data_IF_922667661513
#
_entry.id   IF_922667661513
#
_cell.length_a   1.000
_cell.length_b   1.000
_cell.length_c   1.000
_cell.angle_alpha   90.00
_cell.angle_beta   90.00
_cell.angle_gamma   90.00
#
_symmetry.space_group_name_H-M   'P 1'
#
loop_
_entity.id
_entity.type
_entity.pdbx_description
1 polymer ?
#
# COMPACT_ATOMS: atom_id res chain seq x y z
N UNK A 1 62.38 31.94 50.00
CA UNK A 1 61.47 32.97 49.84
C UNK A 1 60.35 32.69 48.45
N UNK A 2 59.38 32.36 49.18
CA UNK A 2 58.53 32.18 47.75
C UNK A 2 57.54 33.12 47.53
N UNK A 3 57.74 33.81 46.42
CA UNK A 3 56.60 34.67 45.44
C UNK A 3 55.23 34.50 45.18
N UNK A 4 54.63 35.38 46.24
CA UNK A 4 53.17 35.33 46.05
C UNK A 4 52.36 35.50 45.23
N UNK A 5 51.64 34.77 44.29
CA UNK A 5 50.91 35.18 43.03
C UNK A 5 49.71 36.58 43.48
N UNK A 6 48.98 37.30 42.55
CA UNK A 6 48.46 38.24 42.80
C UNK A 6 47.41 38.23 42.40
N UNK A 7 46.43 38.20 43.01
CA UNK A 7 44.57 37.63 43.12
C UNK A 7 43.71 38.42 41.90
N UNK A 8 44.55 38.98 40.82
CA UNK A 8 44.24 39.92 39.76
C UNK A 8 44.05 39.54 38.43
N UNK A 9 44.52 38.19 37.82
CA UNK A 9 44.40 37.98 36.72
C UNK A 9 43.63 36.69 36.58
N UNK A 10 42.09 36.58 37.39
CA UNK A 10 41.73 35.36 37.40
C UNK A 10 40.32 35.89 37.24
N UNK A 11 40.04 36.54 35.80
CA UNK A 11 38.38 36.93 35.55
C UNK A 11 38.80 37.72 33.90
N UNK A 12 39.07 36.91 32.70
CA UNK A 12 38.25 37.14 31.32
C UNK A 12 38.86 36.13 30.75
N UNK A 13 37.75 34.66 31.22
CA UNK A 13 37.60 33.83 30.20
C UNK A 13 35.90 33.47 30.14
N UNK A 14 35.58 34.50 29.70
CA UNK A 14 34.24 34.14 28.80
C UNK A 14 33.84 32.93 28.34
N UNK A 15 33.29 32.23 28.52
CA UNK A 15 33.31 31.59 27.37
C UNK A 15 31.74 32.07 26.62
N UNK A 16 31.95 32.09 25.24
CA UNK A 16 31.58 32.76 24.45
C UNK A 16 30.78 31.12 23.87
N UNK A 17 29.51 30.30 24.22
CA UNK A 17 28.93 29.50 24.02
C UNK A 17 27.87 30.21 22.81
N UNK A 18 29.14 30.19 21.47
CA UNK A 18 28.16 30.38 20.26
C UNK A 18 26.38 29.40 20.46
N UNK A 19 26.03 30.19 20.21
CA UNK A 19 24.46 29.79 19.97
C UNK A 19 24.32 29.27 18.55
N UNK A 20 25.05 28.75 17.59
CA UNK A 20 24.22 28.21 16.52
C UNK A 20 23.16 28.69 16.06
N UNK A 21 23.18 29.58 14.73
CA UNK A 21 21.93 30.02 14.30
C UNK A 21 21.05 28.50 14.26
N UNK A 22 20.30 28.13 14.60
CA UNK A 22 19.25 26.65 14.16
C UNK A 22 18.96 27.79 12.46
N UNK A 23 19.63 26.76 11.50
CA UNK A 23 19.24 27.06 10.39
C UNK A 23 17.61 26.65 10.09
N UNK A 24 16.67 27.67 10.23
CA UNK A 24 15.45 27.68 10.33
C UNK A 24 15.43 27.24 8.01
N UNK A 25 15.08 26.03 7.87
CA UNK A 25 14.99 25.07 6.56
C UNK A 25 14.14 27.01 5.82
N UNK A 26 14.58 27.44 4.92
CA UNK A 26 13.36 28.20 4.28
C UNK A 26 12.14 27.47 3.97
N UNK A 27 11.59 27.62 4.16
CA UNK A 27 10.07 27.15 3.81
C UNK A 27 9.92 27.73 2.57
N UNK A 28 9.34 26.58 1.40
CA UNK A 28 8.89 27.53 0.46
C UNK A 28 7.93 27.81 0.59
N UNK A 29 7.74 29.17 -0.08
CA UNK A 29 7.06 30.48 -0.01
C UNK A 29 5.73 29.82 -0.47
N UNK A 30 5.47 29.08 -1.27
CA UNK A 30 4.15 28.36 -2.02
C UNK A 30 3.57 27.47 -0.99
N UNK A 31 4.68 26.89 -0.57
CA UNK A 31 3.95 25.69 0.82
C UNK A 31 3.36 26.76 2.25
N UNK A 32 3.90 27.59 2.80
CA UNK A 32 3.28 27.84 3.37
C UNK A 32 1.73 29.02 2.83
N UNK A 33 1.88 29.50 1.66
CA UNK A 33 0.22 29.99 1.21
C UNK A 33 -0.63 28.72 1.67
N UNK A 34 -0.12 27.19 0.47
CA UNK A 34 -1.12 26.44 0.73
C UNK A 34 -1.36 25.95 2.51
N UNK A 35 -0.46 26.01 3.04
CA UNK A 35 -0.86 25.37 5.13
C UNK A 35 -2.10 27.05 5.35
N UNK A 36 -1.43 28.26 4.76
CA UNK A 36 -2.28 29.18 5.27
C UNK A 36 -4.05 29.04 4.92
N UNK A 37 -4.22 28.52 3.65
CA UNK A 37 -5.41 28.57 3.06
C UNK A 37 -5.96 26.91 3.57
N UNK A 38 -5.33 25.96 3.60
CA UNK A 38 -5.77 24.36 4.48
C UNK A 38 -6.45 24.95 5.49
N UNK A 39 -6.27 26.01 6.69
CA UNK A 39 -6.59 26.02 7.80
C UNK A 39 -8.30 26.19 7.93
N UNK A 40 -8.85 25.28 8.55
CA UNK A 40 -10.22 25.39 8.76
C UNK A 40 -11.15 24.63 8.34
N UNK A 41 -10.28 23.64 6.82
CA UNK A 41 -11.19 23.53 5.80
C UNK A 41 -11.23 22.06 6.20
N UNK A 42 -12.24 21.12 5.66
CA UNK A 42 -12.74 19.62 5.86
C UNK A 42 -12.36 19.04 4.90
N UNK A 43 -11.61 17.83 4.79
CA UNK A 43 -11.14 16.98 3.54
C UNK A 43 -11.66 15.99 3.88
N UNK A 44 -12.93 15.46 2.64
CA UNK A 44 -13.41 14.37 2.83
C UNK A 44 -12.34 13.26 1.73
N UNK A 45 -11.34 12.06 3.03
CA UNK A 45 -11.02 11.44 2.16
C UNK A 45 -11.53 10.21 2.04
N UNK A 46 -11.79 9.79 0.91
CA UNK A 46 -12.29 8.68 0.69
C UNK A 46 -11.28 7.73 0.17
N UNK A 47 -11.30 6.33 1.13
CA UNK A 47 -10.55 5.32 1.57
C UNK A 47 -11.56 4.00 1.63
N UNK A 48 -10.50 2.95 1.36
CA UNK A 48 -10.76 1.34 1.88
C UNK A 48 -11.38 1.62 2.95
N UNK A 49 -12.33 0.80 3.75
CA UNK A 49 -13.27 1.09 5.16
C UNK A 49 -13.44 -0.49 5.45
N UNK A 50 -12.55 -1.49 4.85
CA UNK A 50 -12.89 -3.05 5.17
C UNK A 50 -11.71 -3.46 6.42
N UNK A 51 -11.09 -2.54 6.86
CA UNK A 51 -10.39 -2.86 8.22
C UNK A 51 -10.06 -1.94 9.39
N UNK A 52 -10.68 -2.41 10.09
CA UNK A 52 -10.84 -1.55 11.99
C UNK A 52 -9.42 -1.07 12.01
N UNK A 53 -8.23 -1.81 11.84
CA UNK A 53 -6.67 -1.02 12.32
C UNK A 53 -6.55 0.29 11.20
N UNK A 54 -6.82 0.18 10.00
CA UNK A 54 -6.93 1.36 8.76
C UNK A 54 -8.07 2.26 9.55
N UNK A 55 -9.39 1.79 9.71
CA UNK A 55 -9.49 3.16 10.14
C UNK A 55 -9.51 3.83 11.36
N UNK A 56 -8.68 2.52 12.44
CA UNK A 56 -8.34 3.58 13.23
C UNK A 56 -6.97 4.44 13.13
N UNK A 57 -6.35 3.70 12.53
CA UNK A 57 -4.86 4.40 12.03
C UNK A 57 -5.72 6.33 11.33
N UNK A 58 -6.79 6.44 10.43
CA UNK A 58 -7.16 7.28 10.14
C UNK A 58 -7.78 8.58 10.99
N UNK A 59 -8.22 7.70 11.55
CA UNK A 59 -8.61 8.25 12.77
C UNK A 59 -7.99 9.34 13.78
N UNK A 60 -7.16 8.64 14.20
CA UNK A 60 -5.54 9.17 15.13
C UNK A 60 -5.04 10.14 14.19
N UNK A 61 -4.34 9.82 12.55
CA UNK A 61 -4.60 10.77 11.60
C UNK A 61 -4.99 12.28 11.79
N UNK A 62 -6.76 11.98 11.68
CA UNK A 62 -7.77 13.26 11.47
C UNK A 62 -7.32 14.03 12.89
N UNK A 63 -6.75 13.03 14.34
CA UNK A 63 -7.08 13.88 15.82
C UNK A 63 -5.40 14.61 15.46
N UNK A 64 -4.03 14.31 14.90
CA UNK A 64 -3.25 14.95 14.65
C UNK A 64 -3.46 16.17 13.78
N UNK A 65 -4.18 15.87 12.72
CA UNK A 65 -4.46 17.17 11.72
C UNK A 65 -5.21 17.95 12.11
N UNK A 66 -6.04 17.95 13.20
CA UNK A 66 -6.90 19.00 13.90
C UNK A 66 -6.84 19.49 15.11
N UNK A 67 -5.59 19.07 15.85
CA UNK A 67 -4.72 19.92 16.45
C UNK A 67 -3.30 20.69 16.06
N UNK A 68 -2.91 20.05 14.68
CA UNK A 68 -1.98 20.46 14.33
C UNK A 68 -1.75 21.82 13.73
N UNK A 69 -3.29 21.24 12.67
CA UNK A 69 -3.34 22.32 11.16
C UNK A 69 -4.45 22.84 11.20
N UNK A 70 -5.72 22.40 11.87
CA UNK A 70 -6.77 22.74 12.45
C UNK A 70 -7.53 22.31 11.33
N UNK A 71 -7.39 21.48 10.30
CA UNK A 71 -7.70 20.63 9.19
C UNK A 71 -8.97 19.59 9.89
N UNK A 72 -10.44 19.25 9.31
CA UNK A 72 -11.27 18.01 9.54
C UNK A 72 -10.73 17.06 8.77
N UNK A 73 -10.66 16.06 9.14
CA UNK A 73 -10.49 14.83 8.23
C UNK A 73 -11.37 13.67 8.01
N UNK A 74 -12.05 13.80 6.98
CA UNK A 74 -13.62 12.50 6.89
C UNK A 74 -13.45 11.72 6.12
N UNK A 75 -13.11 10.33 6.81
CA UNK A 75 -13.01 9.34 6.51
C UNK A 75 -14.25 8.97 5.97
N UNK A 76 -14.20 8.69 4.12
CA UNK A 76 -15.51 8.45 3.42
C UNK A 76 -15.35 6.90 2.91
N UNK A 77 -15.60 5.83 3.64
CA UNK A 77 -15.71 4.40 3.63
C UNK A 77 -16.11 3.97 2.27
N UNK A 78 -14.97 3.13 1.62
CA UNK A 78 -15.31 2.42 0.25
C UNK A 78 -15.36 1.01 0.61
N UNK A 79 -16.45 0.69 -0.05
CA UNK A 79 -16.09 -0.98 -0.38
C UNK A 79 -14.71 -0.99 -1.44
N UNK A 80 -14.88 0.01 -2.57
CA UNK A 80 -14.04 -0.44 -3.45
C UNK A 80 -13.93 1.32 -4.22
N UNK A 81 -12.60 1.46 -4.92
CA UNK A 81 -11.75 2.68 -5.33
C UNK A 81 -12.98 2.71 -6.11
N UNK A 82 -13.29 2.01 -7.30
CA UNK A 82 -14.24 2.03 -8.62
C UNK A 82 -15.24 2.62 -8.25
N UNK A 83 -15.70 2.83 -7.03
CA UNK A 83 -17.33 3.30 -6.48
C UNK A 83 -17.01 5.10 -6.77
N UNK A 84 -15.60 5.09 -6.24
CA UNK A 84 -15.07 6.99 -6.37
C UNK A 84 -14.94 7.35 -7.84
N UNK A 85 -14.24 6.14 -8.57
CA UNK A 85 -13.93 6.58 -9.77
C UNK A 85 -15.44 7.15 -10.61
N UNK A 86 -16.14 5.97 -10.90
CA UNK A 86 -17.54 6.49 -10.94
C UNK A 86 -18.58 8.12 -10.76
N UNK A 87 -18.34 7.96 -9.42
CA UNK A 87 -18.43 9.56 -8.92
C UNK A 87 -17.72 10.65 -9.55
N UNK A 88 -16.81 10.80 -9.52
CA UNK A 88 -15.87 12.11 -10.05
C UNK A 88 -16.61 12.06 -11.06
N UNK A 89 -16.68 10.90 -12.65
CA UNK A 89 -16.56 10.56 -13.69
C UNK A 89 -18.26 11.37 -14.03
N UNK A 90 -19.36 10.95 -13.17
CA UNK A 90 -20.45 11.38 -13.10
C UNK A 90 -20.69 13.26 -12.85
N UNK A 91 -19.79 13.37 -12.28
CA UNK A 91 -19.85 14.67 -11.56
C UNK A 91 -19.28 15.60 -12.64
N UNK A 92 -18.28 15.40 -13.36
CA UNK A 92 -17.65 15.41 -14.47
C UNK A 92 -18.42 15.74 -15.53
N UNK A 93 -19.29 15.12 -16.17
CA UNK A 93 -19.99 14.61 -16.88
C UNK A 93 -21.38 15.70 -17.17
N UNK A 94 -22.08 16.32 -15.07
CA UNK A 94 -22.82 16.61 -14.73
C UNK A 94 -22.45 18.10 -14.88
N UNK A 95 -20.93 18.27 -15.58
CA UNK A 95 -20.12 19.74 -15.69
C UNK A 95 -19.88 20.66 -14.03
N UNK A 96 -19.73 19.56 -13.20
CA UNK A 96 -19.36 19.69 -11.64
C UNK A 96 -17.72 20.10 -11.68
N UNK A 97 -17.20 21.34 -12.06
CA UNK A 97 -15.92 21.33 -12.22
C UNK A 97 -15.26 21.94 -11.06
N UNK A 98 -16.38 22.29 -9.88
CA UNK A 98 -15.53 22.24 -8.70
C UNK A 98 -16.59 21.99 -7.37
N UNK A 99 -15.96 21.90 -6.33
CA UNK A 99 -17.12 21.60 -5.10
C UNK A 99 -17.85 20.26 -5.54
N UNK A 100 -16.53 19.27 -5.75
CA UNK A 100 -16.67 17.92 -5.57
C UNK A 100 -17.03 17.14 -4.16
N UNK A 101 -17.86 15.76 -4.64
CA UNK A 101 -17.93 15.08 -3.48
C UNK A 101 -16.38 14.26 -2.60
N UNK A 102 -15.41 14.61 -3.15
CA UNK A 102 -14.22 14.09 -2.26
C UNK A 102 -12.70 14.93 -2.94
N UNK A 103 -12.67 15.00 -1.31
CA UNK A 103 -10.96 16.20 -1.36
C UNK A 103 -9.90 15.10 -1.41
N UNK A 104 -9.94 13.87 -1.15
CA UNK A 104 -8.80 13.27 -1.64
C UNK A 104 -9.31 11.60 -1.74
N UNK A 105 -8.59 10.89 -2.13
CA UNK A 105 -8.91 9.50 -2.52
C UNK A 105 -7.15 8.82 -2.64
N UNK A 106 -7.63 7.07 -1.62
CA UNK A 106 -6.92 6.51 -1.58
C UNK A 106 -7.17 5.76 -2.98
N UNK A 107 -5.63 5.92 -3.85
CA UNK A 107 -6.03 5.22 -5.29
C UNK A 107 -4.77 4.26 -5.72
N UNK A 108 -4.80 3.08 -6.71
CA UNK A 108 -4.00 2.69 -7.42
C UNK A 108 -4.61 1.79 -8.37
N UNK A 109 -3.46 1.28 -9.69
CA UNK A 109 -3.61 0.49 -10.69
C UNK A 109 -4.48 1.12 -11.55
N UNK A 110 -5.73 -0.04 -11.93
CA UNK A 110 -6.47 0.46 -13.26
C UNK A 110 -7.78 2.01 -12.49
N UNK A 111 -7.70 2.12 -11.64
CA UNK A 111 -8.75 2.98 -11.05
C UNK A 111 -7.32 4.82 -11.22
N UNK A 112 -6.21 4.56 -10.82
CA UNK A 112 -5.51 5.59 -11.26
C UNK A 112 -5.59 5.80 -13.01
N UNK A 113 -5.07 4.72 -13.77
CA UNK A 113 -5.01 4.75 -14.86
C UNK A 113 -6.19 5.61 -15.83
N UNK A 114 -7.65 5.01 -14.92
CA UNK A 114 -8.82 5.67 -15.57
C UNK A 114 -9.11 6.95 -15.45
N UNK A 115 -8.55 7.25 -14.19
CA UNK A 115 -8.39 8.80 -13.41
C UNK A 115 -7.52 9.95 -14.08
N UNK A 116 -6.20 9.45 -14.32
CA UNK A 116 -5.51 10.05 -15.53
C UNK A 116 -5.81 10.34 -16.68
N UNK A 117 -6.32 9.08 -17.34
CA UNK A 117 -6.97 8.98 -18.64
C UNK A 117 -8.13 9.90 -19.19
N UNK A 118 -8.91 10.06 -18.24
CA UNK A 118 -10.02 10.54 -18.22
C UNK A 118 -9.99 12.22 -18.15
N UNK A 119 -8.76 12.84 -17.59
CA UNK A 119 -8.53 13.86 -16.86
C UNK A 119 -9.20 14.30 -15.59
N UNK A 120 -9.34 13.19 -14.75
CA UNK A 120 -10.75 13.55 -13.87
C UNK A 120 -9.45 13.64 -12.38
N UNK A 121 -8.57 14.44 -11.86
CA UNK A 121 -7.39 13.94 -11.52
C UNK A 121 -6.56 15.41 -11.33
N UNK A 122 -6.65 16.12 -10.13
CA UNK A 122 -5.94 17.35 -10.52
C UNK A 122 -4.24 17.10 -9.80
N UNK A 123 -3.52 17.76 -10.59
CA UNK A 123 -2.13 17.74 -10.69
C UNK A 123 -1.07 18.41 -11.79
N UNK A 124 -0.17 18.23 -11.58
CA UNK A 124 1.07 17.81 -10.54
C UNK A 124 1.11 18.84 -9.51
N UNK A 125 1.06 17.70 -8.16
CA UNK A 125 1.42 18.29 -7.30
C UNK A 125 2.23 17.66 -5.75
N UNK A 126 2.26 16.22 -6.48
CA UNK A 126 2.89 15.61 -4.59
C UNK A 126 4.56 15.56 -4.86
N UNK A 127 5.13 15.85 -6.00
CA UNK A 127 6.60 15.89 -5.96
C UNK A 127 6.76 17.13 -5.02
N UNK A 128 6.00 18.27 -4.94
CA UNK A 128 6.19 19.65 -4.10
C UNK A 128 5.84 19.47 -2.71
N UNK A 129 5.66 18.35 -2.12
CA UNK A 129 5.05 18.25 -0.93
C UNK A 129 6.57 18.17 0.04
N UNK A 130 6.42 19.28 1.48
CA UNK A 130 7.89 18.85 1.44
C UNK A 130 8.52 17.33 2.24
N UNK A 131 7.30 16.47 2.55
CA UNK A 131 7.82 15.17 3.04
C UNK A 131 7.87 14.25 1.64
N UNK A 132 7.90 14.70 0.48
CA UNK A 132 8.10 13.94 -0.46
C UNK A 132 9.91 13.70 -0.65
N UNK A 133 10.31 14.90 -0.01
CA UNK A 133 11.81 14.52 -0.08
C UNK A 133 12.63 13.15 0.56
N UNK A 134 11.88 12.83 1.17
CA UNK A 134 12.16 11.12 1.91
C UNK A 134 11.51 10.24 1.25
N UNK A 135 10.97 10.43 0.46
CA UNK A 135 10.46 8.98 -0.31
C UNK A 135 11.73 8.37 -1.05
N UNK A 136 11.62 6.91 -0.63
CA UNK A 136 12.88 6.46 -1.62
C UNK A 136 12.75 5.89 -2.92
N UNK A 137 12.57 7.00 -4.07
CA UNK A 137 12.21 6.87 -4.98
C UNK A 137 13.11 6.16 -5.84
N UNK A 138 14.44 5.91 -5.40
CA UNK A 138 15.24 4.88 -5.94
C UNK A 138 16.05 3.44 -5.44
N UNK A 139 15.15 3.10 -4.44
CA UNK A 139 15.13 1.86 -3.83
C UNK A 139 13.84 1.27 -4.18
N UNK A 140 12.76 1.92 -3.94
CA UNK A 140 11.31 1.83 -4.08
C UNK A 140 10.51 2.21 -5.36
N UNK A 141 11.13 1.75 -6.76
CA UNK A 141 10.77 2.41 -8.08
C UNK A 141 9.23 2.12 -8.15
N UNK A 142 8.45 1.51 -7.46
CA UNK A 142 6.90 1.59 -7.51
C UNK A 142 6.19 2.72 -7.21
N UNK A 143 6.99 3.19 -6.11
CA UNK A 143 6.48 4.90 -6.14
C UNK A 143 6.98 6.28 -6.79
N UNK A 144 7.17 5.77 -8.13
CA UNK A 144 6.89 6.49 -9.43
C UNK A 144 5.78 5.90 -10.17
N UNK A 145 5.78 5.11 -10.09
CA UNK A 145 5.13 3.64 -11.74
C UNK A 145 3.81 3.20 -10.43
N UNK A 146 2.79 3.55 -10.68
CA UNK A 146 1.05 2.83 -10.70
C UNK A 146 0.82 1.53 -11.61
N UNK A 147 0.72 0.50 -11.22
CA UNK A 147 0.82 -0.67 -12.28
C UNK A 147 1.19 -0.51 -13.51
N UNK A 148 2.40 -0.11 -13.72
CA UNK A 148 3.26 0.25 -14.72
C UNK A 148 2.28 1.77 -15.69
N UNK A 149 1.69 2.17 -15.11
CA UNK A 149 1.75 3.19 -15.19
C UNK A 149 2.45 4.75 -15.17
N UNK A 150 2.96 6.09 -15.37
CA UNK A 150 3.97 6.74 -14.89
C UNK A 150 3.05 7.34 -13.83
N UNK A 151 3.25 7.87 -12.98
CA UNK A 151 2.87 8.78 -11.09
C UNK A 151 2.83 9.99 -12.13
N UNK A 152 3.80 10.38 -12.51
CA UNK A 152 4.10 12.34 -12.79
C UNK A 152 3.38 13.03 -12.18
N UNK A 153 3.43 12.75 -11.09
CA UNK A 153 3.50 13.89 -9.80
C UNK A 153 1.57 14.24 -9.37
N UNK A 154 0.42 13.25 -10.28
CA UNK A 154 -0.44 13.30 -10.05
C UNK A 154 -1.43 12.48 -9.03
N UNK A 155 -0.42 11.97 -7.86
CA UNK A 155 -0.14 11.18 -6.72
C UNK A 155 0.79 11.30 -6.19
N UNK A 156 1.10 10.74 -4.97
CA UNK A 156 1.28 10.96 -3.87
C UNK A 156 1.35 9.40 -3.16
N UNK A 157 2.84 8.70 -3.14
CA UNK A 157 3.20 7.95 -2.73
C UNK A 157 2.54 7.36 -0.70
N UNK A 158 1.92 6.70 -0.45
CA UNK A 158 1.94 6.97 1.41
C UNK A 158 2.28 5.54 1.84
N UNK A 159 2.48 4.34 1.28
CA UNK A 159 2.73 2.87 2.00
C UNK A 159 2.58 1.97 0.73
N UNK A 160 2.82 0.59 1.47
CA UNK A 160 3.61 -0.02 0.05
C UNK A 160 2.51 -1.71 0.54
N UNK A 161 2.69 -2.29 -0.27
CA UNK A 161 2.01 -3.34 -0.13
C UNK A 161 2.51 -4.83 -0.96
N UNK A 162 2.80 -5.74 -0.64
CA UNK A 162 3.40 -7.17 -1.25
C UNK A 162 2.55 -8.53 -1.38
N UNK A 163 2.08 -9.17 -2.28
CA UNK A 163 1.53 -10.55 -2.17
C UNK A 163 2.14 -11.16 -1.57
N UNK A 164 1.77 -11.35 -0.22
CA UNK A 164 2.35 -12.51 0.73
C UNK A 164 1.15 -13.78 1.00
N UNK A 165 1.91 -14.91 0.97
CA UNK A 165 1.20 -16.07 1.73
C UNK A 165 1.67 -16.49 3.07
N UNK A 166 0.50 -16.55 3.84
CA UNK A 166 0.61 -16.96 5.17
C UNK A 166 0.28 -18.54 5.23
N UNK A 167 0.76 -19.45 6.51
CA UNK A 167 0.00 -21.24 6.27
C UNK A 167 0.34 -20.86 7.83
N UNK A 168 -0.42 -22.21 8.38
CA UNK A 168 -0.35 -23.18 9.74
C UNK A 168 0.91 -24.15 9.34
N UNK A 169 2.07 -23.66 10.10
CA UNK A 169 3.23 -24.25 10.21
C UNK A 169 3.44 -25.96 10.73
N UNK A 170 2.63 -25.81 11.38
CA UNK A 170 1.90 -27.52 11.88
C UNK A 170 1.36 -28.16 11.11
N UNK A 171 0.77 -27.85 9.93
CA UNK A 171 0.17 -28.19 8.98
C UNK A 171 0.92 -28.41 7.05
N UNK A 172 1.66 -27.16 7.39
CA UNK A 172 2.94 -27.16 6.16
C UNK A 172 3.63 -26.47 6.62
N UNK A 173 4.64 -27.88 6.60
CA UNK A 173 5.81 -27.40 7.17
C UNK A 173 7.01 -26.70 7.00
N UNK A 174 6.85 -26.96 5.55
CA UNK A 174 7.20 -26.60 4.57
C UNK A 174 6.70 -25.78 3.34
N UNK A 175 6.88 -24.50 3.38
CA UNK A 175 6.07 -23.72 2.69
C UNK A 175 6.75 -23.44 1.33
N UNK A 176 6.06 -23.11 0.38
CA UNK A 176 5.99 -23.55 -1.07
C UNK A 176 6.73 -22.21 -1.58
N UNK A 177 7.97 -22.32 -2.22
CA UNK A 177 8.64 -20.90 -2.33
C UNK A 177 8.39 -20.56 -3.88
N UNK A 178 7.34 -21.36 -4.87
CA UNK A 178 7.17 -20.45 -6.08
C UNK A 178 5.47 -21.10 -6.52
N UNK A 179 5.06 -20.85 -7.36
CA UNK A 179 3.95 -20.98 -7.52
C UNK A 179 3.59 -22.63 -8.32
N UNK A 180 5.11 -22.94 -8.80
CA UNK A 180 5.08 -24.28 -9.40
C UNK A 180 4.90 -25.29 -8.01
N UNK A 181 5.95 -25.16 -7.04
CA UNK A 181 5.47 -25.63 -5.27
C UNK A 181 4.16 -25.49 -4.93
N UNK A 182 3.20 -24.17 -5.33
CA UNK A 182 2.51 -24.56 -4.85
C UNK A 182 1.24 -25.48 -5.50
N UNK A 183 1.22 -25.63 -6.39
CA UNK A 183 0.57 -25.88 -7.39
C UNK A 183 0.83 -27.29 -7.10
N UNK A 184 2.15 -27.51 -6.80
CA UNK A 184 2.50 -29.09 -6.22
C UNK A 184 1.30 -29.61 -5.17
N UNK A 185 2.14 -28.56 -4.24
CA UNK A 185 1.36 -28.94 -2.91
C UNK A 185 -0.18 -28.51 -3.01
N UNK A 186 -0.91 -28.09 -3.24
CA UNK A 186 -2.61 -28.33 -3.52
C UNK A 186 -3.33 -29.39 -4.00
N UNK A 187 -2.05 -30.17 -5.46
CA UNK A 187 -2.53 -31.52 -5.60
C UNK A 187 -2.01 -32.58 -4.36
N UNK A 188 -1.77 -32.44 -3.69
CA UNK A 188 -1.22 -33.48 -2.57
C UNK A 188 -1.96 -32.91 -1.46
N UNK A 189 -2.68 -32.03 -1.12
CA UNK A 189 -3.21 -31.36 0.37
C UNK A 189 -5.03 -30.87 -0.54
N UNK A 190 -5.69 -32.12 -1.24
CA UNK A 190 -6.93 -31.49 -2.16
C UNK A 190 -7.61 -30.39 -1.12
N UNK A 191 -8.58 -29.57 -1.30
CA UNK A 191 -9.33 -29.01 -0.38
C UNK A 191 -8.48 -27.97 0.51
N UNK A 192 -7.48 -27.57 0.71
CA UNK A 192 -6.22 -27.01 1.97
C UNK A 192 -5.77 -25.33 1.29
N UNK A 193 -6.43 -25.41 0.38
CA UNK A 193 -6.65 -23.85 -0.34
C UNK A 193 -7.46 -23.27 -1.42
N UNK A 194 -7.37 -22.16 -1.23
CA UNK A 194 -8.06 -21.64 -2.29
C UNK A 194 -7.65 -19.81 -2.33
N UNK A 195 -8.59 -19.33 -3.41
CA UNK A 195 -8.07 -17.51 -3.48
C UNK A 195 -9.68 -17.43 -3.91
N UNK A 196 -9.80 -15.81 -3.42
CA UNK A 196 -10.78 -15.19 -3.89
C UNK A 196 -11.39 -14.91 -5.43
N UNK A 197 -12.71 -15.17 -5.75
CA UNK A 197 -12.49 -14.81 -7.01
C UNK A 197 -12.59 -13.63 -7.40
N UNK A 198 -12.42 -13.30 -8.58
CA UNK A 198 -12.09 -12.40 -9.32
C UNK A 198 -13.42 -11.73 -9.78
N UNK A 199 -13.89 -10.22 -9.40
CA UNK A 199 -12.89 -9.37 -9.36
C UNK A 199 -12.38 -8.93 -8.22
N UNK A 200 -12.36 -9.63 -7.04
CA UNK A 200 -11.63 -9.53 -6.14
C UNK A 200 -10.62 -9.15 -6.31
N UNK A 201 -9.92 -8.05 -5.77
CA UNK A 201 -8.26 -7.64 -5.21
C UNK A 201 -7.21 -9.10 -5.48
N UNK A 202 -7.14 -9.41 -4.37
CA UNK A 202 -6.64 -10.77 -3.99
C UNK A 202 -6.53 -11.91 -4.82
N UNK A 203 -7.54 -11.75 -4.98
CA UNK A 203 -8.02 -13.09 -6.60
C UNK A 203 -7.40 -12.76 -7.36
N UNK A 204 -7.38 -11.39 -8.25
CA UNK A 204 -6.99 -10.89 -9.41
C UNK A 204 -5.28 -10.81 -9.54
N UNK A 205 -4.95 -10.78 -7.76
CA UNK A 205 -3.40 -10.85 -8.00
C UNK A 205 -3.24 -11.73 -7.61
N UNK A 206 -3.44 -13.46 -7.12
CA UNK A 206 -3.26 -14.57 -7.60
C UNK A 206 -3.05 -14.83 -8.90
N UNK A 207 -4.17 -14.51 -9.32
CA UNK A 207 -4.14 -14.92 -11.25
C UNK A 207 -2.80 -13.53 -11.82
N UNK A 208 -2.48 -12.89 -11.41
CA UNK A 208 -1.04 -11.80 -11.92
C UNK A 208 -0.02 -12.66 -11.28
N UNK A 209 0.26 -12.99 -10.39
CA UNK A 209 1.27 -13.40 -9.90
C UNK A 209 2.00 -14.79 -10.54
N UNK A 210 0.38 -15.59 -10.62
CA UNK A 210 1.09 -16.99 -11.02
C UNK A 210 1.07 -16.99 -13.13
N UNK A 211 0.61 -15.68 -13.63
CA UNK A 211 0.83 -15.72 -14.92
C UNK A 211 2.77 -14.85 -14.75
N UNK A 212 2.68 -14.11 -13.94
CA UNK A 212 4.24 -13.71 -13.63
C UNK A 212 5.38 -14.74 -13.68
N UNK A 213 4.93 -15.82 -12.82
CA UNK A 213 5.62 -16.83 -12.75
C UNK A 213 6.08 -17.84 -13.54
N UNK A 214 4.53 -18.26 -14.33
CA UNK A 214 4.05 -19.39 -15.52
C UNK A 214 4.31 -18.85 -16.60
N UNK A 215 4.21 -17.42 -17.27
CA UNK A 215 3.93 -16.63 -18.29
C UNK A 215 5.44 -16.90 -18.81
N UNK A 216 5.73 -16.86 -20.55
CA UNK A 216 6.95 -16.84 -20.85
C UNK A 216 7.97 -15.48 -21.08
N UNK A 217 6.67 -14.64 -21.25
CA UNK A 217 6.96 -13.24 -21.82
C UNK A 217 7.24 -12.34 -20.32
N UNK A 218 7.37 -12.30 -19.18
CA UNK A 218 7.12 -10.97 -18.47
C UNK A 218 7.13 -9.92 -18.95
N UNK A 219 7.49 -9.77 -19.85
CA UNK A 219 7.92 -8.01 -20.66
C UNK A 219 6.62 -7.71 -21.08
N UNK A 220 5.93 -8.32 -21.81
CA UNK A 220 4.76 -8.05 -22.40
C UNK A 220 3.98 -7.82 -21.41
N UNK A 221 3.86 -7.85 -20.01
CA UNK A 221 2.73 -7.94 -19.07
C UNK A 221 2.91 -6.17 -18.49
N UNK A 222 3.77 -5.67 -18.68
CA UNK A 222 4.13 -4.50 -18.24
C UNK A 222 3.92 -3.56 -19.64
N UNK A 223 3.22 -3.66 -20.41
CA UNK A 223 2.56 -2.60 -21.51
C UNK A 223 1.16 -2.69 -21.65
N UNK A 224 0.74 -1.97 -22.57
CA UNK A 224 -0.66 -2.46 -23.04
C UNK A 224 -1.00 -3.37 -24.07
N UNK A 225 -2.03 -4.12 -24.25
CA UNK A 225 -1.60 -5.47 -24.91
C UNK A 225 -2.64 -5.71 -25.95
N UNK A 226 -2.41 -6.12 -27.27
CA UNK A 226 -3.40 -5.88 -28.16
C UNK A 226 -4.33 -7.97 -27.60
N UNK A 227 -5.71 -8.31 -28.31
CA UNK A 227 -6.20 -9.55 -28.20
C UNK A 227 -5.37 -10.31 -28.36
N UNK A 228 -4.33 -10.54 -29.46
CA UNK A 228 -4.05 -11.83 -29.88
C UNK A 228 -2.67 -11.58 -28.80
N UNK A 229 -1.80 -10.35 -28.55
CA UNK A 229 -0.79 -10.94 -27.57
C UNK A 229 -1.48 -10.91 -26.45
N UNK A 230 -2.75 -10.30 -25.52
CA UNK A 230 -3.30 -11.24 -24.58
C UNK A 230 -3.84 -12.71 -24.70
N UNK A 231 -4.26 -13.37 -25.52
CA UNK A 231 -4.57 -14.41 -26.21
C UNK A 231 -3.45 -15.61 -25.37
N UNK A 232 -2.16 -14.80 -26.07
CA UNK A 232 -0.95 -15.74 -26.59
C UNK A 232 -0.52 -15.65 -24.79
N UNK A 233 -0.28 -14.87 -24.09
CA UNK A 233 0.62 -14.56 -23.22
C UNK A 233 -0.51 -15.18 -21.80
N UNK A 234 -1.49 -15.07 -21.57
CA UNK A 234 -2.17 -15.67 -20.90
C UNK A 234 -2.96 -17.24 -20.84
N UNK A 235 -2.71 -17.91 -22.07
CA UNK A 235 -2.86 -19.58 -22.39
C UNK A 235 -1.96 -20.15 -21.17
N UNK A 236 -0.80 -20.16 -20.59
CA UNK A 236 -0.38 -20.87 -19.53
C UNK A 236 -0.99 -20.60 -18.61
N UNK A 237 -1.66 -19.24 -17.98
CA UNK A 237 -2.25 -19.25 -16.84
C UNK A 237 -3.78 -19.55 -17.06
N UNK A 238 -4.52 -19.78 -17.85
CA UNK A 238 -5.29 -20.69 -17.98
C UNK A 238 -5.38 -22.36 -17.77
N UNK A 239 -4.77 -23.00 -18.32
CA UNK A 239 -3.93 -24.24 -18.18
C UNK A 239 -3.51 -25.05 -16.88
N UNK A 240 -3.08 -23.89 -16.20
CA UNK A 240 -2.68 -23.93 -14.50
C UNK A 240 -3.98 -23.78 -13.79
N UNK A 241 -4.61 -23.05 -13.87
CA UNK A 241 -6.11 -23.14 -13.38
C UNK A 241 -7.18 -23.93 -13.67
N UNK A 242 -7.22 -24.73 -15.07
CA UNK A 242 -7.89 -25.67 -15.51
C UNK A 242 -6.98 -27.21 -14.52
N UNK A 243 -5.84 -27.24 -14.30
CA UNK A 243 -5.03 -28.03 -13.72
C UNK A 243 -5.30 -28.20 -11.86
N UNK A 244 -5.69 -26.55 -11.65
CA UNK A 244 -5.38 -26.36 -10.58
C UNK A 244 -7.11 -26.93 -9.62
N UNK A 245 -7.86 -26.10 -10.42
CA UNK A 245 -9.56 -26.13 -9.47
C UNK A 245 -10.19 -27.56 -8.91
N UNK A 246 -9.67 -28.56 -9.89
CA UNK A 246 -10.45 -29.43 -9.51
C UNK A 246 -9.82 -29.99 -7.31
N UNK A 247 -8.71 -29.53 -6.92
CA UNK A 247 -8.47 -29.35 -6.27
C UNK A 247 -8.03 -28.29 -5.22
N UNK A 248 -8.38 -27.32 -5.41
CA UNK A 248 -9.06 -26.61 -4.61
C UNK A 248 -10.06 -26.74 -3.49
N UNK A 249 -10.52 -26.18 -2.62
CA UNK A 249 -11.65 -26.43 -1.76
C UNK A 249 -12.64 -26.02 -2.40
N UNK A 250 -13.78 -26.92 -1.95
CA UNK A 250 -15.06 -27.11 -2.46
C UNK A 250 -14.76 -27.44 -4.39
N UNK A 251 -13.58 -28.31 -4.40
CA UNK A 251 -13.17 -28.62 -5.95
C UNK A 251 -13.02 -27.45 -7.17
N UNK A 252 -12.78 -26.00 -6.64
CA UNK A 252 -13.14 -24.91 -7.28
C UNK A 252 -14.36 -24.33 -7.66
N UNK A 253 -15.44 -25.49 -7.30
CA UNK A 253 -17.13 -24.78 -7.38
C UNK A 253 -17.80 -23.02 -6.86
N UNK A 254 -16.96 -23.76 -5.39
CA UNK A 254 -17.09 -22.32 -4.71
C UNK A 254 -15.74 -21.67 -4.67
N UNK A 255 -15.72 -20.49 -3.89
CA UNK A 255 -14.43 -19.59 -4.04
C UNK A 255 -15.55 -18.57 -2.30
N UNK A 256 -13.99 -18.13 -1.78
CA UNK A 256 -14.16 -17.54 -0.40
C UNK A 256 -14.33 -16.14 -1.14
N UNK A 257 -15.47 -15.31 0.01
CA UNK A 257 -15.88 -14.03 -0.79
C UNK A 257 -14.70 -12.87 -0.74
N UNK A 258 -14.08 -13.45 0.52
CA UNK A 258 -13.13 -11.49 0.68
C UNK A 258 -11.74 -12.29 1.38
N UNK A 259 -10.51 -11.80 1.46
CA UNK A 259 -9.61 -12.55 2.11
C UNK A 259 -9.61 -12.44 3.77
N UNK A 260 -10.91 -11.92 4.48
CA UNK A 260 -11.35 -11.58 5.53
C UNK A 260 -11.99 -13.12 5.93
N UNK A 261 -12.84 -13.83 4.69
CA UNK A 261 -13.27 -14.98 5.09
C UNK A 261 -12.40 -15.85 4.44
N UNK A 262 -11.01 -16.07 3.74
CA UNK A 262 -9.88 -16.78 4.41
C UNK A 262 -9.30 -17.44 4.86
N UNK A 263 -9.03 -15.67 5.93
CA UNK A 263 -8.15 -15.57 7.26
C UNK A 263 -9.27 -16.46 8.36
N UNK A 264 -10.23 -16.32 8.32
CA UNK A 264 -11.18 -17.57 9.42
C UNK A 264 -11.27 -18.99 8.81
N UNK A 265 -11.31 -18.99 7.48
CA UNK A 265 -11.23 -20.74 7.23
C UNK A 265 -9.77 -21.29 7.34
N UNK A 266 -8.87 -20.43 7.71
CA UNK A 266 -7.28 -20.77 8.29
C UNK A 266 -7.62 -20.77 9.59
N UNK A 267 -8.14 -20.12 10.45
CA UNK A 267 -8.30 -19.91 11.65
C UNK A 267 -8.73 -21.40 12.29
N UNK A 268 -9.99 -21.57 12.00
CA UNK A 268 -10.43 -22.86 11.47
C UNK A 268 -10.23 -24.35 11.19
N UNK A 269 -8.92 -23.68 10.73
CA UNK A 269 -8.45 -25.22 10.12
C UNK A 269 -8.78 -25.73 8.63
N UNK A 270 -10.07 -24.64 8.01
CA UNK A 270 -10.58 -25.52 6.93
C UNK A 270 -9.42 -25.23 6.11
N UNK A 271 -8.61 -24.00 5.81
CA UNK A 271 -7.67 -23.59 4.50
C UNK A 271 -6.36 -23.87 5.64
N UNK A 272 -4.96 -24.31 5.18
CA UNK A 272 -3.90 -24.39 6.00
C UNK A 272 -2.66 -23.65 5.57
N UNK A 273 -3.20 -22.70 4.36
CA UNK A 273 -2.55 -21.76 3.47
C UNK A 273 -3.61 -21.01 3.12
N UNK A 274 -3.23 -19.51 3.06
CA UNK A 274 -3.87 -18.35 2.86
C UNK A 274 -3.05 -17.08 1.96
N UNK A 275 -3.40 -15.90 1.44
CA UNK A 275 -2.33 -15.18 0.85
C UNK A 275 -3.36 -13.55 1.54
N UNK A 276 -2.77 -12.48 1.30
CA UNK A 276 -2.94 -11.18 1.27
C UNK A 276 -1.99 -10.25 0.78
N UNK A 277 -2.08 -9.30 0.83
CA UNK A 277 -1.35 -8.47 0.23
C UNK A 277 -0.91 -7.15 1.40
N UNK A 278 -1.00 -7.25 2.90
CA UNK A 278 -0.39 -7.07 3.58
C UNK A 278 0.55 -7.83 4.14
N UNK A 279 1.97 -7.70 4.04
CA UNK A 279 3.17 -8.23 4.20
C UNK A 279 2.74 -8.98 6.40
N UNK A 280 2.68 -7.96 6.93
CA UNK A 280 2.38 -8.11 8.40
C UNK A 280 0.99 -9.08 9.04
N UNK A 281 0.23 -9.21 7.61
CA UNK A 281 -1.56 -9.70 8.45
C UNK A 281 -1.26 -10.81 9.23
N UNK A 282 -0.37 -11.79 9.27
CA UNK A 282 -0.16 -12.90 10.17
C UNK A 282 -0.07 -12.45 11.41
N UNK A 283 1.04 -11.45 11.27
CA UNK A 283 1.20 -11.04 12.72
C UNK A 283 0.39 -10.08 13.27
N UNK A 284 0.02 -9.14 12.56
CA UNK A 284 -1.18 -8.38 13.30
C UNK A 284 -2.71 -9.35 13.88
N UNK A 285 -2.91 -10.74 12.85
CA UNK A 285 -3.82 -11.79 13.88
C UNK A 285 -3.44 -12.44 14.78
N UNK A 286 -2.23 -13.13 14.61
CA UNK A 286 -1.55 -13.30 15.99
C UNK A 286 -1.38 -12.54 17.48
N UNK A 287 -1.26 -11.33 16.84
CA UNK A 287 -1.01 -10.46 18.14
C UNK A 287 -3.01 -10.28 18.70
N UNK A 288 -3.93 -10.31 17.44
CA UNK A 288 -5.05 -10.07 18.21
C UNK A 288 -5.56 -11.54 18.60
N UNK A 289 -4.47 -12.29 18.65
CA UNK A 289 -5.10 -13.78 19.01
C UNK A 289 -6.44 -14.16 18.32
N UNK A 290 -6.28 -13.95 17.00
CA UNK A 290 -7.47 -14.51 15.53
C UNK A 290 -6.75 -15.56 14.88
N UNK A 291 -5.47 -15.45 15.08
CA UNK A 291 -4.57 -17.02 14.39
C UNK A 291 -3.63 -17.35 15.65
N UNK A 292 -3.64 -18.86 14.98
CA UNK A 292 -2.79 -19.42 16.20
C UNK A 292 -0.91 -18.59 16.18
N UNK A 293 -0.15 -18.70 17.13
CA UNK A 293 1.34 -18.56 16.75
C UNK A 293 2.36 -19.36 15.79
N UNK A 294 1.74 -20.51 14.98
CA UNK A 294 2.39 -21.50 14.30
C UNK A 294 2.24 -20.76 13.10
N UNK A 295 1.46 -20.17 12.63
CA UNK A 295 0.92 -19.14 11.61
C UNK A 295 2.55 -18.19 10.97
N UNK A 296 3.21 -18.55 9.75
CA UNK A 296 4.10 -17.97 9.27
C UNK A 296 3.76 -17.04 8.10
N UNK A 297 3.88 -16.01 7.91
CA UNK A 297 4.16 -15.58 6.73
C UNK A 297 5.67 -15.98 6.14
N UNK A 298 5.36 -15.71 4.57
CA UNK A 298 6.48 -16.10 3.51
C UNK A 298 6.14 -15.22 2.27
N UNK A 299 7.16 -15.16 1.24
CA UNK A 299 6.92 -15.06 0.05
C UNK A 299 7.50 -15.36 -0.56
N UNK A 300 7.22 -15.98 -2.49
CA UNK A 300 7.96 -16.38 -3.27
C UNK A 300 9.45 -16.12 -3.55
N UNK A 301 10.40 -17.24 -3.54
CA UNK A 301 11.87 -16.65 -3.39
C UNK A 301 12.52 -16.01 -4.40
N UNK A 302 11.98 -16.30 -5.73
CA UNK A 302 11.93 -15.04 -6.72
C UNK A 302 11.21 -13.98 -6.90
N UNK A 303 10.08 -13.79 -6.12
CA UNK A 303 9.85 -12.70 -6.11
C UNK A 303 8.15 -12.83 -5.53
N UNK A 304 7.42 -11.56 -4.97
CA UNK A 304 6.11 -11.48 -5.35
C UNK A 304 5.90 -9.95 -5.88
N UNK A 305 4.74 -9.84 -6.55
CA UNK A 305 4.14 -8.43 -6.75
C UNK A 305 3.84 -7.70 -5.59
N UNK A 306 4.16 -6.12 -5.63
CA UNK A 306 3.96 -5.02 -5.17
C UNK A 306 3.67 -4.17 -5.61
N UNK A 307 3.05 -3.27 -5.24
CA UNK A 307 2.73 -1.97 -5.56
C UNK A 307 2.88 -0.82 -4.25
N UNK A 308 2.86 0.05 -4.68
CA UNK A 308 2.48 1.38 -3.73
C UNK A 308 1.07 1.67 -3.40
N UNK A 309 0.73 2.18 -2.41
CA UNK A 309 -0.42 2.68 -2.32
C UNK A 309 -0.38 4.06 -2.58
N UNK A 310 -1.28 4.76 -3.23
CA UNK A 310 -1.34 6.48 -3.55
C UNK A 310 -2.66 7.31 -3.32
N UNK A 311 -2.60 8.40 -2.76
CA UNK A 311 -3.15 9.32 -2.78
C UNK A 311 -3.45 10.36 -3.48
N UNK A 312 -4.70 10.67 -4.28
CA UNK A 312 -4.74 11.54 -5.32
C UNK A 312 -5.81 12.33 -5.32
N UNK A 313 -5.91 13.37 -5.89
CA UNK A 313 -6.84 14.68 -5.46
C UNK A 313 -7.09 14.52 -6.48
N UNK A 314 -9.04 14.81 -6.51
CA UNK A 314 -10.21 14.61 -7.72
C UNK A 314 -9.82 16.02 -8.69
N UNK A 315 -9.81 16.52 -9.62
CA UNK A 315 -10.11 17.52 -10.42
C UNK A 315 -11.00 18.43 -9.63
N UNK A 316 -11.98 18.29 -9.51
CA UNK A 316 -13.01 19.47 -9.11
C UNK A 316 -13.62 18.88 -7.10
N UNK A 317 -12.02 19.09 -6.18
CA UNK A 317 -12.07 18.51 -5.17
C UNK A 317 -12.08 20.61 -4.50
N UNK A 318 -12.90 20.07 -3.36
CA UNK A 318 -13.52 21.73 -2.55
C UNK A 318 -11.78 22.12 -2.20
N UNK A 319 -11.06 21.44 -1.28
CA UNK A 319 -10.36 21.65 -0.55
C UNK A 319 -9.36 20.99 -0.87
N UNK A 320 -8.71 21.34 -2.29
CA UNK A 320 -7.25 21.08 -2.91
C UNK A 320 -5.61 21.20 -1.76
N UNK A 321 -5.83 21.91 -1.34
CA UNK A 321 -4.95 23.07 0.02
C UNK A 321 -5.14 22.01 0.86
N UNK A 322 -5.87 21.91 1.39
CA UNK A 322 -6.24 20.86 2.71
C UNK A 322 -5.74 19.43 2.00
N UNK A 323 -6.33 18.84 1.21
CA UNK A 323 -5.73 17.90 0.69
C UNK A 323 -4.73 17.46 0.56
N UNK A 324 -3.52 18.56 0.16
CA UNK A 324 -2.46 18.52 0.12
C UNK A 324 -1.57 18.21 1.42
N UNK A 325 -2.34 19.21 2.27
CA UNK A 325 -1.53 19.09 3.79
C UNK A 325 -1.54 17.93 4.13
N UNK A 326 -2.53 17.06 4.13
CA UNK A 326 -3.24 16.02 5.04
C UNK A 326 -1.98 14.60 4.08
N UNK A 327 -1.98 14.74 2.49
CA UNK A 327 -1.34 14.05 1.79
C UNK A 327 0.24 14.21 2.60
N UNK A 328 0.85 15.47 2.73
CA UNK A 328 1.93 15.75 3.15
C UNK A 328 1.97 15.14 4.65
N UNK A 329 1.07 15.25 5.49
CA UNK A 329 1.33 14.76 6.74
C UNK A 329 0.77 13.19 6.97
N UNK A 330 0.15 12.81 5.72
CA UNK A 330 0.29 11.25 5.97
C UNK A 330 1.80 10.76 5.86
N UNK A 331 2.54 11.71 4.93
CA UNK A 331 3.61 10.95 4.48
C UNK A 331 5.00 11.61 5.08
N UNK A 332 4.57 12.15 6.22
CA UNK A 332 5.59 12.64 7.31
C UNK A 332 6.40 11.34 8.24
N UNK A 333 7.24 11.30 8.79
CA UNK A 333 8.38 10.07 9.55
C UNK A 333 7.41 9.73 10.94
N UNK A 334 6.52 10.52 11.31
CA UNK A 334 5.64 10.53 12.36
C UNK A 334 4.66 9.34 11.61
N UNK A 335 3.99 9.66 11.01
CA UNK A 335 2.86 8.95 10.34
C UNK A 335 3.48 8.14 9.90
N UNK A 336 4.05 7.84 9.29
CA UNK A 336 4.32 6.95 8.34
C UNK A 336 5.10 5.50 9.20
N UNK A 337 5.66 6.19 10.27
CA UNK A 337 6.54 5.35 11.36
C UNK A 337 5.07 4.51 12.03
N UNK A 338 4.19 5.32 12.67
CA UNK A 338 2.93 4.77 13.44
C UNK A 338 2.00 3.96 12.07
N UNK A 339 2.63 3.63 10.78
CA UNK A 339 1.44 3.13 9.90
C UNK A 339 2.58 1.91 9.88
N UNK A 340 3.53 2.24 9.85
CA UNK A 340 4.60 0.55 9.80
C UNK A 340 4.68 -0.71 11.52
N UNK A 341 4.25 0.65 12.31
CA UNK A 341 4.10 -0.11 13.73
C UNK A 341 2.82 -1.23 13.58
N UNK A 342 3.11 -2.52 13.71
CA UNK A 342 2.30 -3.90 13.45
C UNK A 342 1.30 -3.65 14.55
N UNK A 343 1.17 -2.91 15.57
CA UNK A 343 0.30 -2.23 17.13
C UNK A 343 -0.36 -1.42 16.15
N UNK A 344 -0.49 -0.81 14.92
CA UNK A 344 -1.61 0.20 14.78
C UNK A 344 -2.20 -0.49 13.73
N UNK A 345 -0.87 -0.73 12.06
CA UNK A 345 -1.23 -1.59 10.94
C UNK A 345 -0.70 -2.23 10.40
N UNK A 346 0.98 -1.86 10.43
CA UNK A 346 1.98 -2.95 10.03
C UNK A 346 2.07 -2.12 8.54
N UNK A 347 1.61 -1.66 7.93
CA UNK A 347 1.83 -0.82 6.29
C UNK A 347 3.29 -0.61 6.15
N UNK A 348 4.11 -1.37 5.35
CA UNK A 348 5.22 -0.61 4.90
C UNK A 348 5.55 0.82 4.36
N UNK A 349 6.47 1.36 5.15
CA UNK A 349 6.84 2.72 4.83
C UNK A 349 7.61 3.34 3.31
N UNK A 350 6.83 4.24 2.60
CA UNK A 350 7.28 4.68 1.42
C UNK A 350 9.23 5.04 1.63
N UNK A 351 9.54 5.52 3.16
CA UNK A 351 10.66 6.41 3.48
C UNK A 351 11.35 5.69 2.96
N UNK A 352 12.80 6.57 2.76
CA UNK A 352 14.32 5.88 2.52
C UNK A 352 14.71 6.36 4.28
N UNK A 353 15.23 5.64 5.01
CA UNK A 353 14.62 5.53 6.30
C UNK A 353 16.53 6.02 6.43
N UNK A 354 17.27 5.91 5.51
CA UNK A 354 18.71 6.39 5.80
C UNK A 354 19.08 7.99 5.42
N UNK A 355 18.00 8.34 4.45
CA UNK A 355 17.67 9.97 4.65
C UNK A 355 17.07 10.38 5.99
N UNK A 356 16.76 9.95 6.74
CA UNK A 356 15.85 10.55 8.03
C UNK A 356 16.79 11.12 8.99
N UNK A 357 16.46 11.98 9.48
CA UNK A 357 17.18 12.73 10.86
C UNK A 357 17.10 11.35 11.59
N UNK A 358 18.00 11.58 12.75
CA UNK A 358 18.59 10.21 13.64
C UNK A 358 16.96 9.71 14.87
N UNK A 359 16.61 11.31 14.97
CA UNK A 359 15.27 11.81 15.79
C UNK A 359 14.28 10.69 14.50
N UNK A 360 13.92 11.20 13.59
CA UNK A 360 13.09 10.56 12.64
C UNK A 360 12.94 8.85 12.56
N UNK A 361 14.48 8.34 12.69
CA UNK A 361 14.56 7.15 12.19
C UNK A 361 14.42 6.72 13.37
N UNK A 362 14.49 6.87 14.45
CA UNK A 362 14.35 6.28 15.59
C UNK A 362 12.83 5.76 16.15
N UNK A 363 11.88 6.63 15.05
CA UNK A 363 10.22 6.05 15.04
C UNK A 363 9.74 4.71 14.67
N UNK A 364 10.75 4.36 13.67
CA UNK A 364 10.77 3.21 12.79
C UNK A 364 11.66 1.97 14.10
N UNK A 365 11.97 2.33 15.29
CA UNK A 365 12.80 1.08 16.00
C UNK A 365 11.40 -0.02 16.31
N UNK A 366 11.39 -0.43 15.41
CA UNK A 366 10.03 -2.08 16.11
C UNK A 366 11.02 -3.30 16.23
N UNK A 367 10.66 -4.25 17.23
CA UNK A 367 11.01 -5.11 17.36
C UNK A 367 10.48 -6.38 16.16
N UNK A 368 11.02 -7.66 15.54
CA UNK A 368 10.42 -8.58 14.79
C UNK A 368 9.43 -9.01 15.34
N UNK A 369 7.84 -8.69 15.24
CA UNK A 369 6.97 -10.14 15.79
C UNK A 369 6.86 -11.11 15.03
N UNK A 370 6.70 -12.33 15.57
CA UNK A 370 5.69 -13.38 15.37
C UNK A 370 4.63 -13.47 14.09
N UNK A 371 5.08 -14.32 12.97
CA UNK A 371 4.21 -14.04 12.12
C UNK A 371 5.00 -13.44 11.13
N UNK A 372 5.40 -12.44 10.89
CA UNK A 372 6.15 -11.17 10.29
C UNK A 372 7.27 -12.12 8.96
N UNK A 373 7.43 -11.81 7.69
CA UNK A 373 7.42 -12.42 7.09
C UNK A 373 9.46 -12.19 7.19
N UNK A 374 9.83 -12.78 7.32
CA UNK A 374 11.62 -13.06 8.00
C UNK A 374 12.88 -13.14 7.29
N UNK A 375 11.97 -13.12 5.73
CA UNK A 375 13.08 -12.95 4.34
C UNK A 375 12.04 -12.35 3.71
N UNK A 376 12.33 -11.23 3.56
CA UNK A 376 11.82 -10.39 2.40
C UNK A 376 12.15 -10.89 0.94
N UNK A 377 11.37 -11.49 -0.01
CA UNK A 377 11.51 -11.48 -1.45
C UNK A 377 11.11 -10.48 -1.70
N UNK A 378 11.96 -10.07 -3.41
CA UNK A 378 12.29 -9.09 -4.16
C UNK A 378 10.45 -8.98 -4.57
N UNK A 379 10.67 -7.63 -4.52
CA UNK A 379 9.24 -7.03 -5.30
C UNK A 379 9.12 -7.04 -6.98
N UNK A 380 7.76 -7.48 -7.45
CA UNK A 380 7.63 -7.56 -8.62
C UNK A 380 6.96 -6.53 -9.25
N UNK A 381 6.90 -5.53 -10.46
CA UNK A 381 5.78 -4.19 -10.52
C UNK A 381 4.66 -5.57 -10.80
N UNK A 382 3.64 -4.88 -10.58
CA UNK A 382 2.28 -5.10 -11.10
C UNK A 382 2.04 -4.81 -12.71
N UNK A 383 1.51 -5.84 -13.10
CA UNK A 383 1.61 -5.61 -15.10
C UNK A 383 0.43 -4.68 -14.76
N UNK A 384 0.56 -3.88 -16.20
CA UNK A 384 0.08 -3.23 -16.61
C UNK A 384 -1.93 -2.83 -16.49
N UNK A 385 -2.01 -1.87 -15.66
CA UNK A 385 -3.73 -1.75 -15.59
C UNK A 385 -4.32 -2.30 -16.56
N UNK A 386 -4.52 -2.15 -17.90
CA UNK A 386 -4.82 -2.79 -18.84
C UNK A 386 -5.22 -4.26 -19.15
N UNK A 387 -4.24 -5.04 -18.45
CA UNK A 387 -4.60 -6.71 -18.26
C UNK A 387 -5.41 -7.07 -17.21
N UNK A 388 -6.04 -6.40 -15.83
CA UNK A 388 -6.80 -6.52 -15.27
C UNK A 388 -8.18 -6.91 -15.47
N UNK A 389 -8.59 -6.03 -16.29
CA UNK A 389 -10.13 -6.43 -16.74
C UNK A 389 -10.39 -7.58 -17.63
N UNK A 390 -9.90 -7.55 -18.61
CA UNK A 390 -9.95 -9.07 -19.55
C UNK A 390 -9.07 -9.93 -18.93
N UNK A 391 -8.38 -10.53 -17.48
CA UNK A 391 -8.03 -11.30 -16.78
C UNK A 391 -9.29 -11.45 -16.40
N UNK A 392 -10.15 -10.59 -15.55
CA UNK A 392 -11.28 -11.11 -14.92
C UNK A 392 -12.01 -11.32 -15.49
N UNK A 393 -12.89 -10.75 -16.82
CA UNK A 393 -13.61 -11.35 -17.57
C UNK A 393 -13.55 -12.34 -17.94
N UNK A 394 -12.17 -13.24 -18.34
CA UNK A 394 -12.24 -13.88 -18.95
C UNK A 394 -12.16 -15.54 -17.58
N UNK A 395 -11.87 -15.21 -16.77
CA UNK A 395 -11.74 -15.84 -15.71
C UNK A 395 -13.30 -16.06 -15.23
N UNK A 396 -14.23 -15.33 -15.24
CA UNK A 396 -15.61 -15.64 -15.09
C UNK A 396 -16.14 -16.19 -15.91
N UNK A 397 -15.62 -15.76 -17.33
CA UNK A 397 -16.24 -17.07 -18.30
C UNK A 397 -16.37 -18.06 -18.00
N UNK A 398 -14.80 -18.60 -17.65
CA UNK A 398 -14.26 -20.36 -17.58
C UNK A 398 -14.71 -20.81 -16.71
N UNK A 399 -14.67 -19.67 -15.55
CA UNK A 399 -15.35 -20.64 -14.27
C UNK A 399 -15.80 -19.85 -13.12
N UNK A 400 -16.72 -18.98 -13.78
CA UNK A 400 -17.89 -18.34 -12.91
C UNK A 400 -18.90 -18.72 -12.59
N UNK A 401 -18.74 -19.22 -11.40
CA UNK A 401 -20.22 -20.36 -11.16
C UNK A 401 -21.22 -19.20 -10.83
N UNK A 402 -22.46 -20.01 -12.03
CA UNK A 402 -24.21 -18.93 -11.79
C UNK A 402 -24.70 -18.79 -10.43
#
# INVERSE_FOLDING_TARGET
MPQTLNRRELLIAGSALGVAPFAWAQSNPDWQRIEAAARGQTVYFNAWGGSERINAYLQWAAGELAQRHAIKLEHVKLGDTAELVRRVRAEKAAGRLSEGSADLAWINGENFLAMKREGLLFGPWSEKLPSHANVDTAGKPTTRIDFSEPVEGMEAPWGMAQLTFFADSARVPVQPASMSELLEWVRKNPGRFSYPKPPQFIGTTFLKQLLLENGGERTALYAPHSAEVFARTTAPLWAALDALHPHLWKQGRQFPASPLAMRQMLADGELWLSLTFNPNEAANQIAAKALPATVVSYQHAAGTIGNTHFLGIPFNARAKEAAQLVANFLLSPLAQARKADIRHWGDPTVLALDKLSAADHALFAAAVAPGQVTRPAPTWPEPHGTWVDPIEREWIRRYGVT
#
